data_IF_216061630381
#
_entry.id   IF_216061630381
#
_cell.length_a   1.000
_cell.length_b   1.000
_cell.length_c   1.000
_cell.angle_alpha   90.00
_cell.angle_beta   90.00
_cell.angle_gamma   90.00
#
_symmetry.space_group_name_H-M   'P 1'
#
loop_
_entity.id
_entity.type
_entity.pdbx_description
1 polymer ?
#
# COMPACT_ATOMS: atom_id res chain seq x y z
N UNK A 1 -2.43 25.01 22.87
CA UNK A 1 -2.94 23.99 21.99
C UNK A 1 -2.10 22.88 22.32
N UNK A 2 -2.29 21.50 22.93
CA UNK A 2 -1.42 20.99 22.97
C UNK A 2 -2.46 19.67 21.34
N UNK A 3 -1.46 19.68 20.49
CA UNK A 3 -2.12 18.53 19.46
C UNK A 3 -1.43 17.62 19.53
N UNK A 4 -2.37 16.20 19.96
CA UNK A 4 -1.63 15.36 19.85
C UNK A 4 -1.20 14.54 18.18
N UNK A 5 -0.69 14.29 17.81
CA UNK A 5 -0.27 13.80 16.15
C UNK A 5 -0.77 12.37 16.53
N UNK A 6 -1.47 11.91 15.92
CA UNK A 6 -1.23 10.45 15.65
C UNK A 6 -1.05 9.95 14.75
N UNK A 7 0.03 9.82 15.02
CA UNK A 7 1.18 9.13 14.08
C UNK A 7 0.93 8.01 13.45
N UNK A 8 0.07 7.12 14.24
CA UNK A 8 -0.70 5.64 13.24
C UNK A 8 -1.13 6.10 12.34
N UNK A 9 -2.79 6.76 11.98
CA UNK A 9 -3.45 7.53 10.79
C UNK A 9 -2.12 8.14 9.69
N UNK A 10 -0.71 9.16 9.95
CA UNK A 10 -0.09 9.16 9.37
C UNK A 10 0.79 8.54 8.46
N UNK A 11 0.78 7.08 8.55
CA UNK A 11 1.31 6.16 7.17
C UNK A 11 0.71 4.42 7.87
N UNK A 12 -0.87 4.66 8.35
CA UNK A 12 -1.53 3.17 8.77
C UNK A 12 -0.94 1.77 7.42
N UNK A 13 -1.38 0.86 7.63
CA UNK A 13 -1.17 -0.33 6.41
C UNK A 13 -2.80 -0.25 6.19
N UNK A 14 -2.59 -0.70 5.13
CA UNK A 14 -3.67 -1.16 4.24
C UNK A 14 -4.34 -2.26 4.55
N UNK A 15 -5.56 -2.75 4.33
CA UNK A 15 -6.10 -3.92 4.41
C UNK A 15 -5.85 -5.36 4.16
N UNK A 16 -4.80 -5.62 3.28
CA UNK A 16 -3.92 -6.29 2.96
C UNK A 16 -3.21 -6.35 4.20
N UNK A 17 -2.78 -5.93 5.03
CA UNK A 17 -2.35 -6.24 6.52
C UNK A 17 -3.07 -6.58 7.78
N UNK A 18 -4.26 -6.48 7.29
CA UNK A 18 -5.21 -7.07 8.16
C UNK A 18 -5.60 -8.71 8.28
N UNK A 19 -5.94 -9.18 9.02
CA UNK A 19 -6.37 -10.76 9.50
C UNK A 19 -7.42 -10.74 9.30
N UNK A 20 -8.33 -10.96 8.34
CA UNK A 20 -9.71 -10.81 8.47
C UNK A 20 -10.75 -11.93 7.96
N UNK A 21 -11.42 -12.59 9.09
CA UNK A 21 -11.90 -14.13 9.46
C UNK A 21 -12.51 -14.31 7.98
N UNK A 22 -13.21 -13.06 7.64
CA UNK A 22 -14.63 -12.91 6.49
C UNK A 22 -14.12 -12.98 5.13
N UNK A 23 -13.23 -12.28 4.81
CA UNK A 23 -12.73 -11.91 3.72
C UNK A 23 -11.79 -13.08 3.17
N UNK A 24 -11.89 -13.85 1.90
CA UNK A 24 -11.38 -14.53 0.60
C UNK A 24 -10.16 -13.91 0.19
N UNK A 25 -9.16 -13.40 0.08
CA UNK A 25 -8.14 -13.26 -0.65
C UNK A 25 -7.66 -13.65 -2.00
N UNK A 26 -7.86 -12.73 -3.07
CA UNK A 26 -7.45 -13.09 -3.93
C UNK A 26 -6.29 -14.12 -4.37
N UNK A 27 -6.12 -14.58 -5.35
CA UNK A 27 -4.94 -15.93 -5.88
C UNK A 27 -3.70 -15.12 -5.93
N UNK A 28 -3.64 -13.79 -6.42
CA UNK A 28 -2.70 -12.99 -6.42
C UNK A 28 -2.06 -12.18 -5.14
N UNK A 29 -2.88 -11.78 -4.33
CA UNK A 29 -3.03 -11.72 -2.94
C UNK A 29 -2.16 -13.30 -1.84
N UNK A 30 -2.84 -14.07 -2.20
CA UNK A 30 -2.24 -15.07 -1.31
C UNK A 30 -0.81 -15.58 -2.32
N UNK A 31 -0.19 -15.47 -3.40
CA UNK A 31 1.10 -15.76 -3.78
C UNK A 31 1.80 -14.48 -3.34
N UNK A 32 1.70 -13.73 -2.97
CA UNK A 32 1.99 -12.20 -2.05
C UNK A 32 2.19 -12.30 -0.80
N UNK A 33 1.72 -13.43 -0.36
CA UNK A 33 2.09 -13.84 0.83
C UNK A 33 0.75 -12.74 1.80
N UNK A 34 -0.39 -12.68 1.52
CA UNK A 34 -1.52 -11.26 2.20
C UNK A 34 -2.03 -12.56 2.69
N UNK A 35 -2.47 -12.30 3.74
CA UNK A 35 -2.54 -11.42 4.61
C UNK A 35 -1.04 -11.21 5.15
N UNK A 36 -0.74 -9.97 5.92
CA UNK A 36 0.38 -9.78 7.18
C UNK A 36 -0.12 -9.37 7.58
N UNK A 37 0.67 -9.67 9.26
CA UNK A 37 0.07 -9.03 10.56
C UNK A 37 1.30 -7.95 11.13
N UNK A 38 0.32 -6.86 11.23
CA UNK A 38 0.66 -5.63 11.42
C UNK A 38 0.95 -5.39 12.89
N UNK A 39 1.82 -4.44 13.41
CA UNK A 39 1.55 -4.28 15.06
C UNK A 39 0.41 -3.56 15.79
N UNK A 40 -0.61 -2.73 14.58
CA UNK A 40 -1.38 -2.06 14.91
C UNK A 40 -2.63 -2.27 13.57
N UNK A 41 -3.83 -2.26 14.51
CA UNK A 41 -5.30 -2.83 13.33
C UNK A 41 -5.81 -1.16 12.56
N UNK A 42 -5.69 -0.31 12.77
CA UNK A 42 -5.59 0.92 12.11
C UNK A 42 -5.20 0.73 10.67
N UNK A 43 -6.12 0.26 9.67
CA UNK A 43 -6.04 0.80 8.41
C UNK A 43 -6.69 2.05 7.60
N UNK A 44 -5.48 2.38 6.46
CA UNK A 44 -6.17 3.15 5.68
C UNK A 44 -5.78 3.37 4.41
N UNK A 45 -6.08 3.63 3.63
CA UNK A 45 -5.65 3.59 2.07
C UNK A 45 -5.15 4.96 1.64
N UNK A 46 -3.79 5.26 0.90
CA UNK A 46 -3.91 6.81 0.26
C UNK A 46 -5.00 6.91 -0.79
N UNK A 47 -4.48 8.34 -0.73
CA UNK A 47 -5.63 9.59 -1.12
C UNK A 47 -5.16 9.19 -3.08
N UNK A 48 -3.82 8.85 -3.19
CA UNK A 48 -3.61 8.71 -4.79
C UNK A 48 -4.42 7.50 -5.52
N UNK A 49 -3.87 6.05 -4.21
CA UNK A 49 -5.06 4.99 -4.64
C UNK A 49 -6.57 4.70 -4.92
N UNK A 50 -7.14 5.75 -3.69
CA UNK A 50 -8.24 5.87 -3.63
C UNK A 50 -8.76 6.67 -4.92
N UNK A 51 -8.71 8.02 -5.73
CA UNK A 51 -8.49 8.47 -6.71
C UNK A 51 -8.51 7.70 -7.97
N UNK A 52 -7.45 6.65 -8.00
CA UNK A 52 -7.04 6.24 -8.93
C UNK A 52 -7.91 4.98 -9.24
N UNK A 53 -8.46 4.37 -7.94
CA UNK A 53 -9.54 3.47 -8.05
C UNK A 53 -11.36 3.82 -8.44
N UNK A 54 -11.37 5.22 -8.31
CA UNK A 54 -12.46 5.85 -7.88
C UNK A 54 -12.53 6.03 -9.73
N UNK A 55 -11.32 6.45 -10.55
CA UNK A 55 -11.28 6.24 -12.06
C UNK A 55 -11.76 4.94 -12.66
N UNK A 56 -10.70 4.38 -12.37
CA UNK A 56 -11.08 2.81 -12.78
C UNK A 56 -12.61 2.40 -12.65
N UNK A 57 -13.12 2.55 -11.52
CA UNK A 57 -14.55 2.33 -10.89
C UNK A 57 -15.56 3.34 -11.89
N UNK A 58 -15.03 4.60 -12.09
CA UNK A 58 -16.32 5.17 -13.43
C UNK A 58 -15.97 4.48 -14.84
N UNK A 59 -15.00 4.34 -15.48
CA UNK A 59 -14.51 3.95 -16.80
C UNK A 59 -15.35 2.65 -16.90
N UNK A 60 -15.44 1.82 -15.41
CA UNK A 60 -15.94 0.70 -15.31
C UNK A 60 -17.36 0.86 -15.42
N UNK A 61 -17.78 1.91 -14.96
CA UNK A 61 -19.59 2.30 -15.03
C UNK A 61 -19.99 2.57 -16.29
N UNK A 62 -18.95 3.34 -16.67
CA UNK A 62 -19.50 4.20 -18.77
C UNK A 62 -19.54 2.75 -19.06
N UNK A 63 -18.65 1.95 -19.01
CA UNK A 63 -18.46 0.72 -19.75
C UNK A 63 -19.38 -0.42 -20.05
N UNK A 64 -20.04 -0.51 -18.54
CA UNK A 64 -21.25 -1.38 -18.42
C UNK A 64 -22.72 -0.57 -18.51
N UNK A 65 -22.57 0.79 -19.01
CA UNK A 65 -24.15 1.27 -19.16
C UNK A 65 -23.78 1.39 -20.50
N UNK A 66 -22.83 1.66 -21.19
CA UNK A 66 -22.85 1.88 -22.51
C UNK A 66 -23.13 0.37 -23.37
N UNK A 67 -22.94 -1.32 -22.53
CA UNK A 67 -22.90 -2.50 -22.94
C UNK A 67 -24.87 -3.02 -22.41
N UNK A 68 -25.01 -2.64 -21.97
CA UNK A 68 -26.79 -2.38 -21.20
C UNK A 68 -27.40 -1.74 -22.31
N UNK A 69 -27.28 -0.34 -22.72
CA UNK A 69 -27.64 0.52 -23.40
C UNK A 69 -28.04 -0.52 -25.50
N UNK A 70 -26.80 -1.17 -25.64
CA UNK A 70 -26.80 -2.01 -26.66
C UNK A 70 -27.28 -3.01 -26.74
N UNK A 71 -27.31 -3.71 -25.34
CA UNK A 71 -28.10 -4.91 -25.50
C UNK A 71 -29.56 -4.77 -25.38
N UNK A 72 -30.03 -3.72 -25.05
CA UNK A 72 -31.34 -3.60 -25.66
C UNK A 72 -31.96 -2.77 -26.34
N UNK A 73 -31.30 -2.03 -27.14
CA UNK A 73 -31.27 -1.73 -28.69
C UNK A 73 -31.28 -2.86 -30.25
N UNK A 74 -30.40 -3.66 -29.43
CA UNK A 74 -30.20 -5.43 -29.76
C UNK A 74 -31.91 -6.45 -29.76
N UNK A 75 -32.59 -6.12 -28.85
CA UNK A 75 -33.44 -6.78 -29.15
C UNK A 75 -34.78 -6.25 -29.79
N UNK A 76 -34.97 -7.40 -30.46
CA UNK A 76 -36.39 -6.90 -31.22
C UNK A 76 -37.92 -6.80 -30.82
N UNK A 77 -38.24 -5.24 -31.18
CA UNK A 77 -39.22 -4.60 -31.38
C UNK A 77 -40.87 -5.54 -30.49
N UNK A 78 -40.92 -5.69 -29.65
CA UNK A 78 -42.51 -6.03 -29.25
C UNK A 78 -43.17 -4.98 -28.08
N UNK A 79 -43.19 -3.79 -28.56
CA UNK A 79 -44.52 -2.94 -28.29
C UNK A 79 -44.42 -1.50 -28.75
N UNK A 80 -45.32 -1.32 -29.70
CA UNK A 80 -45.57 -0.03 -29.64
C UNK A 80 -46.30 0.95 -29.20
N UNK A 81 -45.91 2.18 -28.73
CA UNK A 81 -46.63 3.40 -28.14
C UNK A 81 -46.76 3.35 -26.21
N UNK A 82 -45.37 4.07 -25.66
CA UNK A 82 -45.40 5.02 -25.22
C UNK A 82 -43.85 5.60 -25.01
N UNK A 83 -43.39 6.49 -25.80
CA UNK A 83 -41.94 6.25 -25.76
C UNK A 83 -41.48 7.38 -24.80
N UNK A 84 -42.02 8.38 -24.05
CA UNK A 84 -41.09 9.42 -23.14
C UNK A 84 -41.25 8.96 -22.06
N UNK A 85 -41.77 7.94 -21.33
CA UNK A 85 -42.14 7.81 -19.70
C UNK A 85 -41.15 6.34 -19.80
N UNK A 86 -40.90 5.43 -20.89
CA UNK A 86 -40.62 4.04 -21.16
C UNK A 86 -39.14 4.18 -21.27
N UNK A 87 -38.34 5.65 -22.31
CA UNK A 87 -37.16 5.43 -22.53
C UNK A 87 -36.41 6.51 -20.85
N UNK A 88 -37.00 7.61 -20.07
CA UNK A 88 -36.31 7.79 -18.84
C UNK A 88 -36.25 6.15 -17.89
N UNK A 89 -37.20 5.53 -17.82
CA UNK A 89 -37.64 4.14 -16.83
C UNK A 89 -36.25 3.22 -17.42
N UNK A 90 -35.93 3.21 -18.65
CA UNK A 90 -34.89 2.53 -19.33
C UNK A 90 -33.76 2.51 -19.05
N UNK A 91 -33.79 3.98 -19.11
CA UNK A 91 -32.32 4.64 -18.47
C UNK A 91 -32.19 4.21 -16.87
N UNK A 92 -33.18 4.81 -16.28
CA UNK A 92 -32.79 4.42 -14.81
C UNK A 92 -32.35 2.72 -14.79
N UNK A 93 -32.85 1.72 -15.05
CA UNK A 93 -32.55 0.76 -15.05
C UNK A 93 -31.01 -0.07 -15.75
N UNK A 94 -30.81 0.85 -16.59
CA UNK A 94 -29.73 0.52 -17.06
C UNK A 94 -28.23 1.33 -15.82
N UNK A 95 -28.80 2.36 -15.24
CA UNK A 95 -27.85 2.83 -14.56
C UNK A 95 -27.49 2.09 -12.98
N UNK A 96 -28.89 1.77 -13.11
CA UNK A 96 -29.11 0.84 -11.57
C UNK A 96 -27.86 -0.31 -11.95
N UNK A 97 -28.32 -1.26 -12.83
CA UNK A 97 -27.84 -2.60 -13.46
C UNK A 97 -26.24 -1.83 -13.35
N UNK A 98 -25.76 -0.91 -14.16
CA UNK A 98 -23.90 -0.68 -14.06
C UNK A 98 -23.65 -0.16 -12.86
N UNK A 99 -24.44 0.94 -12.33
CA UNK A 99 -24.23 0.71 -10.51
C UNK A 99 -24.10 -0.28 -9.51
N UNK A 100 -24.68 -1.29 -9.49
CA UNK A 100 -24.43 -2.43 -8.91
C UNK A 100 -23.32 -3.40 -9.43
N UNK A 101 -23.10 -3.50 -10.70
CA UNK A 101 -21.91 -4.17 -10.84
C UNK A 101 -20.45 -3.59 -10.91
N UNK A 102 -20.64 -1.72 -10.60
CA UNK A 102 -19.10 -1.16 -9.86
C UNK A 102 -19.42 -0.73 -8.47
N UNK A 103 -20.52 -1.57 -7.39
CA UNK A 103 -20.15 -1.59 -6.33
C UNK A 103 -20.86 -0.45 -5.43
N UNK A 104 -21.68 0.50 -6.22
CA UNK A 104 -22.24 1.87 -6.15
C UNK A 104 -22.61 1.70 -4.51
N UNK A 105 -22.65 2.66 -3.47
CA UNK A 105 -23.30 3.19 -2.19
C UNK A 105 -24.53 2.98 -2.77
N UNK A 106 -24.93 4.14 -3.45
CA UNK A 106 -26.12 4.37 -4.41
C UNK A 106 -26.87 3.01 -5.59
N UNK A 107 -27.93 2.97 -5.45
CA UNK A 107 -28.32 2.38 -6.63
C UNK A 107 -28.84 2.87 -7.82
N UNK A 108 -29.06 4.01 -7.81
CA UNK A 108 -29.74 5.07 -9.13
C UNK A 108 -28.87 6.02 -9.00
N UNK A 109 -27.10 5.97 -8.88
CA UNK A 109 -26.11 7.00 -9.03
C UNK A 109 -24.87 6.23 -9.02
N UNK A 110 -23.74 6.83 -9.43
CA UNK A 110 -22.38 6.34 -9.39
C UNK A 110 -21.86 7.13 -8.31
N UNK A 111 -21.92 6.59 -7.14
CA UNK A 111 -21.68 7.35 -5.46
C UNK A 111 -20.07 6.19 -4.87
N UNK A 112 -19.19 6.69 -4.95
CA UNK A 112 -18.38 5.44 -4.39
C UNK A 112 -17.26 6.63 -3.73
N UNK A 113 -17.69 6.14 -2.01
CA UNK A 113 -17.05 7.09 -1.03
C UNK A 113 -16.70 6.04 0.17
N UNK A 114 -15.25 6.18 0.53
CA UNK A 114 -15.08 5.54 1.62
C UNK A 114 -15.03 5.78 3.05
N UNK A 115 -15.06 4.92 4.07
CA UNK A 115 -15.15 5.21 5.22
C UNK A 115 -13.73 4.81 5.95
N UNK A 116 -12.98 5.63 6.42
CA UNK A 116 -11.68 5.10 6.87
C UNK A 116 -11.91 4.30 8.22
N UNK A 117 -12.71 4.09 9.17
CA UNK A 117 -13.06 4.07 10.36
C UNK A 117 -13.78 2.37 10.28
N UNK A 118 -13.90 2.20 9.27
CA UNK A 118 -14.60 0.83 8.90
C UNK A 118 -14.42 -0.70 9.54
N UNK A 119 -12.98 -0.59 9.39
CA UNK A 119 -11.80 -1.80 10.17
C UNK A 119 -11.57 -1.20 11.50
N UNK A 120 -11.42 -0.16 12.10
CA UNK A 120 -11.21 0.40 13.16
C UNK A 120 -11.83 -0.35 14.20
N UNK A 121 -10.71 -1.29 15.04
CA UNK A 121 -11.30 -1.63 16.23
C UNK A 121 -11.30 -0.50 17.43
N UNK A 122 -13.06 -0.69 18.07
CA UNK A 122 -13.54 -0.48 18.78
C UNK A 122 -14.18 0.84 18.18
N UNK A 123 -14.33 1.12 17.21
CA UNK A 123 -15.56 2.29 16.84
C UNK A 123 -17.02 1.21 15.98
N UNK A 124 -17.65 1.75 16.54
CA UNK A 124 -19.29 1.36 15.81
C UNK A 124 -19.69 2.23 14.90
N UNK A 125 -19.82 1.91 13.38
CA UNK A 125 -20.36 3.05 12.87
C UNK A 125 -21.65 3.56 12.80
N UNK A 126 -22.41 4.28 12.85
CA UNK A 126 -23.59 4.49 12.91
C UNK A 126 -24.52 4.35 11.36
N UNK A 127 -24.01 3.93 10.61
CA UNK A 127 -24.49 3.13 9.53
C UNK A 127 -25.32 1.60 9.46
N UNK A 128 -26.54 1.29 8.90
CA UNK A 128 -27.10 0.58 8.80
C UNK A 128 -25.76 -1.09 8.38
N UNK A 129 -26.36 -2.28 8.67
CA UNK A 129 -25.45 -3.25 8.59
C UNK A 129 -25.57 -3.59 7.45
N UNK A 130 -26.20 -3.10 6.36
CA UNK A 130 -25.91 -3.27 4.97
C UNK A 130 -25.48 -2.67 4.47
N UNK A 131 -25.42 -0.73 4.72
CA UNK A 131 -24.26 -0.24 3.97
C UNK A 131 -22.96 -0.11 4.30
N UNK A 132 -22.99 -0.60 6.02
CA UNK A 132 -21.21 -1.22 6.32
C UNK A 132 -20.79 -2.83 5.70
N UNK A 133 -21.44 -3.49 5.46
CA UNK A 133 -21.44 -4.50 4.78
C UNK A 133 -20.48 -4.52 3.17
N UNK A 134 -21.87 -3.01 2.45
CA UNK A 134 -21.21 -2.56 1.03
C UNK A 134 -19.76 -1.88 1.28
N UNK A 135 -19.85 -0.76 2.57
CA UNK A 135 -18.15 -0.22 2.90
C UNK A 135 -17.37 -0.93 2.81
N UNK A 136 -17.59 -2.07 3.66
CA UNK A 136 -16.62 -3.13 3.97
C UNK A 136 -15.99 -3.32 2.59
N UNK A 137 -16.81 -4.02 2.01
CA UNK A 137 -16.62 -4.93 0.46
C UNK A 137 -15.74 -3.68 -0.24
N UNK A 138 -16.31 -2.23 -0.20
CA UNK A 138 -15.32 -1.51 -1.18
C UNK A 138 -13.87 -1.14 -0.81
N UNK A 139 -13.95 -1.33 0.62
CA UNK A 139 -12.64 -0.79 0.63
C UNK A 139 -11.56 -2.25 0.25
N UNK A 140 -11.94 -3.54 0.90
CA UNK A 140 -11.63 -4.82 0.39
C UNK A 140 -11.02 -4.55 -1.08
N UNK A 141 -12.43 -4.39 -2.12
CA UNK A 141 -11.94 -4.07 -3.51
C UNK A 141 -10.82 -3.48 -3.85
N UNK A 142 -10.86 -2.31 -3.15
CA UNK A 142 -9.88 -1.33 -3.31
C UNK A 142 -8.24 -1.84 -2.48
N UNK A 143 -8.38 -2.41 -2.20
CA UNK A 143 -7.04 -3.25 -1.15
C UNK A 143 -6.41 -4.28 -2.26
N UNK A 144 -7.62 -4.88 -3.50
CA UNK A 144 -7.36 -6.19 -4.31
C UNK A 144 -6.95 -5.89 -5.55
N UNK A 145 -7.40 -4.63 -5.76
CA UNK A 145 -7.28 -3.86 -7.23
C UNK A 145 -5.50 -2.99 -6.97
N UNK A 146 -5.59 -2.60 -5.77
CA UNK A 146 -3.45 -2.15 -5.64
C UNK A 146 -2.73 -3.66 -5.62
N UNK A 147 -3.02 -4.99 -4.92
CA UNK A 147 -2.64 -5.56 -5.93
C UNK A 147 -2.67 -6.46 -7.49
N UNK A 148 -4.05 -6.51 -7.63
CA UNK A 148 -3.96 -6.96 -9.35
C UNK A 148 -3.75 -5.99 -10.20
N UNK A 149 -3.98 -4.67 -10.21
CA UNK A 149 -4.21 -3.85 -11.82
C UNK A 149 -2.34 -2.81 -11.03
N UNK A 150 -2.61 -2.20 -9.76
CA UNK A 150 -1.81 -0.96 -9.32
C UNK A 150 -0.36 -1.46 -9.85
N UNK A 151 -0.06 -2.46 -8.79
CA UNK A 151 0.98 -3.18 -8.72
C UNK A 151 1.58 -3.51 -10.17
N UNK A 152 1.26 -4.11 -11.06
CA UNK A 152 1.07 -4.95 -12.29
C UNK A 152 1.53 -3.60 -12.79
N UNK A 153 0.77 -2.72 -13.50
CA UNK A 153 0.53 -0.95 -13.50
C UNK A 153 1.54 -0.21 -13.41
N UNK A 154 2.34 0.08 -12.56
CA UNK A 154 3.48 0.47 -11.87
C UNK A 154 4.76 -0.73 -12.86
N UNK A 155 4.74 -1.76 -12.97
CA UNK A 155 5.83 -2.53 -13.46
C UNK A 155 5.88 -2.53 -14.85
N UNK A 156 4.58 -2.07 -15.74
CA UNK A 156 4.20 -1.73 -16.82
C UNK A 156 4.81 -0.10 -17.71
N UNK A 157 4.21 0.51 -16.24
CA UNK A 157 4.40 1.95 -16.73
C UNK A 157 5.97 2.25 -17.03
N UNK A 158 6.94 1.43 -15.68
CA UNK A 158 8.72 1.59 -15.86
C UNK A 158 8.99 0.86 -16.97
N UNK A 159 8.46 -0.04 -17.39
CA UNK A 159 8.74 -0.98 -19.20
C UNK A 159 8.51 0.54 -20.01
N UNK A 160 7.89 0.79 -20.11
CA UNK A 160 7.30 2.04 -21.18
C UNK A 160 8.08 3.48 -20.92
N UNK A 161 9.10 3.28 -19.75
CA UNK A 161 10.09 4.21 -19.72
C UNK A 161 9.16 5.55 -19.03
N UNK A 162 7.88 5.40 -18.18
CA UNK A 162 6.97 6.82 -17.78
C UNK A 162 7.58 7.22 -16.43
N UNK A 163 7.35 6.42 -15.59
CA UNK A 163 8.37 6.41 -14.75
C UNK A 163 9.99 6.19 -14.74
N UNK A 164 10.98 6.65 -14.20
CA UNK A 164 12.12 6.35 -14.49
C UNK A 164 12.90 6.85 -13.03
N UNK A 165 12.61 6.16 -11.98
CA UNK A 165 13.51 6.45 -10.80
C UNK A 165 14.87 5.66 -10.90
N UNK A 166 15.49 6.95 -10.76
CA UNK A 166 17.30 6.87 -10.56
C UNK A 166 17.89 6.57 -9.30
N UNK A 167 16.71 6.49 -7.70
CA UNK A 167 17.25 6.30 -6.68
C UNK A 167 16.19 6.06 -5.96
N UNK A 168 16.49 5.52 -4.62
CA UNK A 168 15.72 4.90 -3.76
C UNK A 168 14.12 6.09 -3.26
N UNK A 169 14.57 7.26 -3.20
CA UNK A 169 13.91 9.30 -3.21
C UNK A 169 12.68 8.64 -4.32
N UNK A 170 13.05 8.71 -5.58
CA UNK A 170 12.31 8.99 -6.54
C UNK A 170 11.55 7.55 -6.81
N UNK A 171 12.21 6.29 -6.83
CA UNK A 171 11.45 5.23 -6.15
C UNK A 171 10.27 5.44 -5.37
N UNK A 172 10.58 5.92 -4.47
CA UNK A 172 9.13 6.04 -3.14
C UNK A 172 8.30 6.97 -3.80
N UNK A 173 8.82 7.74 -4.17
CA UNK A 173 7.85 8.96 -4.72
C UNK A 173 7.32 8.45 -5.75
N UNK A 174 7.68 8.04 -6.61
CA UNK A 174 6.75 6.91 -8.16
C UNK A 174 5.92 5.93 -7.65
N UNK A 175 6.25 5.58 -6.56
CA UNK A 175 5.43 4.27 -5.54
C UNK A 175 4.24 4.99 -5.44
N UNK A 176 4.46 5.78 -4.54
CA UNK A 176 3.47 6.97 -3.68
C UNK A 176 2.72 7.69 -4.46
N UNK A 177 2.87 8.20 -5.39
CA UNK A 177 2.24 8.96 -6.88
C UNK A 177 1.57 8.11 -7.48
N UNK A 178 1.34 6.88 -7.53
CA UNK A 178 0.35 5.27 -7.60
C UNK A 178 -0.70 5.05 -6.56
N UNK A 179 -0.53 5.51 -5.24
CA UNK A 179 -1.02 5.58 -4.38
C UNK A 179 -0.69 3.62 -3.77
N UNK A 180 0.59 3.73 -4.13
CA UNK A 180 1.16 2.09 -3.52
C UNK A 180 1.95 2.43 -1.96
N UNK A 181 1.72 1.91 -1.43
CA UNK A 181 2.40 1.94 0.17
C UNK A 181 4.10 0.91 -0.25
N UNK A 182 4.86 1.96 0.33
CA UNK A 182 6.26 1.36 0.55
C UNK A 182 6.88 0.22 1.08
N UNK A 183 5.51 -0.58 1.95
CA UNK A 183 4.93 -1.64 2.37
C UNK A 183 5.38 -2.92 1.10
N UNK A 184 4.59 -2.66 -0.09
CA UNK A 184 4.72 -3.59 -1.01
C UNK A 184 6.17 -3.42 -1.97
N UNK A 185 6.98 -2.77 -1.15
CA UNK A 185 8.76 -2.75 -2.34
C UNK A 185 8.80 -4.34 -1.97
N UNK A 186 8.79 -4.80 -1.20
CA UNK A 186 9.32 -6.50 -1.30
C UNK A 186 8.73 -7.09 -2.19
N UNK A 187 7.32 -7.23 -2.53
CA UNK A 187 6.05 -7.77 -3.32
C UNK A 187 6.93 -7.28 -4.85
N UNK A 188 7.00 -6.03 -4.98
CA UNK A 188 7.34 -5.28 -6.25
C UNK A 188 8.33 -6.05 -6.58
N UNK A 189 9.41 -5.80 -5.76
CA UNK A 189 10.94 -6.49 -6.09
C UNK A 189 11.25 -8.44 -6.50
N UNK A 190 10.42 -9.38 -6.08
CA UNK A 190 9.68 -10.35 -6.35
C UNK A 190 9.46 -10.01 -8.01
N UNK A 191 8.56 -9.25 -8.23
CA UNK A 191 7.91 -9.22 -9.59
C UNK A 191 8.86 -8.58 -11.12
N UNK A 192 10.02 -7.61 -10.45
CA UNK A 192 10.86 -7.31 -11.44
C UNK A 192 11.62 -8.39 -11.29
N UNK A 193 12.29 -9.20 -10.20
CA UNK A 193 13.54 -9.85 -10.44
C UNK A 193 13.14 -10.31 -11.69
N UNK A 194 12.39 -11.16 -12.54
CA UNK A 194 12.27 -11.93 -13.60
C UNK A 194 12.37 -10.78 -14.93
N UNK A 195 12.28 -9.55 -14.62
CA UNK A 195 12.31 -8.74 -16.02
C UNK A 195 13.65 -8.31 -15.97
N UNK A 196 14.58 -8.95 -17.27
CA UNK A 196 15.61 -8.29 -17.29
C UNK A 196 16.16 -6.83 -18.09
N UNK A 197 14.68 -6.22 -18.32
CA UNK A 197 14.95 -4.28 -18.71
C UNK A 197 14.87 -3.97 -17.20
N UNK A 198 14.12 -4.46 -16.47
CA UNK A 198 14.29 -3.69 -15.11
C UNK A 198 15.30 -3.73 -14.02
N UNK A 199 16.70 -4.60 -14.38
CA UNK A 199 17.29 -5.15 -13.97
C UNK A 199 18.07 -3.37 -12.96
N UNK A 200 18.09 -2.33 -13.29
CA UNK A 200 18.50 -1.12 -12.75
C UNK A 200 17.23 -0.76 -11.42
N UNK A 201 16.31 -0.67 -11.93
CA UNK A 201 15.23 -0.75 -10.98
C UNK A 201 14.99 -1.54 -9.89
N UNK A 202 15.77 -2.94 -9.95
CA UNK A 202 15.81 -4.30 -8.70
C UNK A 202 16.89 -3.82 -8.53
N UNK A 203 17.93 -3.13 -8.92
CA UNK A 203 19.28 -3.05 -7.73
C UNK A 203 18.93 -1.40 -7.20
N UNK A 204 17.98 -0.75 -7.64
CA UNK A 204 18.07 0.60 -6.57
C UNK A 204 16.74 -0.10 -5.93
N UNK A 205 15.71 -0.85 -5.66
CA UNK A 205 15.01 -1.22 -5.08
C UNK A 205 15.34 -2.09 -4.33
N UNK A 206 16.19 -3.40 -4.46
CA UNK A 206 16.92 -3.61 -3.36
C UNK A 206 17.99 -3.07 -2.34
N UNK A 207 18.72 -2.04 -3.00
CA UNK A 207 19.29 -0.69 -2.13
C UNK A 207 18.56 -0.54 -1.05
N UNK A 208 17.14 -0.02 -1.37
CA UNK A 208 16.17 0.54 -0.91
C UNK A 208 15.29 -0.39 0.76
N UNK A 209 15.68 -1.29 0.02
CA UNK A 209 14.83 -2.21 0.96
C UNK A 209 16.24 -2.58 2.02
N UNK A 210 17.35 -2.78 1.77
CA UNK A 210 18.57 -3.15 2.61
C UNK A 210 18.89 -1.83 3.39
N UNK A 211 18.70 -0.54 3.09
CA UNK A 211 19.04 0.88 4.18
C UNK A 211 18.22 0.71 4.52
N UNK A 212 16.77 0.65 4.52
CA UNK A 212 15.71 0.59 5.66
C UNK A 212 15.66 -0.18 6.71
N UNK A 213 15.94 -1.69 6.38
CA UNK A 213 16.57 -2.60 6.92
C UNK A 213 17.43 -2.11 8.19
N UNK A 214 18.49 -1.87 7.69
CA UNK A 214 19.93 -1.33 7.83
C UNK A 214 19.72 -0.32 9.14
N UNK A 215 18.90 0.99 8.42
CA UNK A 215 17.93 2.15 9.47
C UNK A 215 17.31 1.82 10.88
N UNK A 216 16.24 0.56 10.37
CA UNK A 216 15.56 0.01 11.58
C UNK A 216 16.60 -0.75 12.73
N UNK A 217 17.30 -1.55 12.30
CA UNK A 217 18.33 -2.41 13.04
C UNK A 217 19.03 -1.17 13.94
N UNK A 218 19.92 -0.27 12.80
CA UNK A 218 20.67 0.69 13.66
C UNK A 218 19.75 1.40 14.48
N UNK A 219 18.64 1.79 14.83
CA UNK A 219 17.96 2.73 15.46
C UNK A 219 17.81 1.99 16.75
N UNK A 220 17.44 0.42 16.83
CA UNK A 220 17.59 0.11 17.99
C UNK A 220 19.05 -0.56 18.77
N UNK A 221 19.95 -0.46 17.88
CA UNK A 221 21.14 -0.73 18.03
C UNK A 221 21.91 0.20 19.31
N UNK A 222 21.41 1.61 18.45
CA UNK A 222 22.02 2.68 19.54
C UNK A 222 20.94 2.87 20.67
N UNK A 223 19.82 2.44 20.94
CA UNK A 223 18.98 2.87 21.93
C UNK A 223 20.03 2.05 23.09
N UNK A 224 20.53 1.04 23.28
CA UNK A 224 21.41 0.51 24.26
C UNK A 224 22.62 1.23 24.75
N UNK A 225 23.40 1.67 23.88
CA UNK A 225 24.93 2.79 23.35
C UNK A 225 24.60 4.13 24.68
N UNK A 226 25.53 4.03 25.26
CA UNK A 226 25.99 4.81 26.24
C UNK A 226 26.76 6.10 25.33
N UNK A 227 26.00 7.32 25.91
CA UNK A 227 26.61 8.68 24.82
C UNK A 227 28.18 8.32 24.85
N UNK A 228 28.54 8.18 25.66
CA UNK A 228 30.23 7.83 25.36
C UNK A 228 30.74 7.22 24.64
N UNK A 229 30.25 5.83 24.49
CA UNK A 229 30.46 4.71 23.21
C UNK A 229 29.49 5.02 21.59
N UNK A 230 28.94 6.13 21.70
CA UNK A 230 28.26 6.34 20.90
C UNK A 230 29.16 6.32 19.28
N UNK A 231 30.54 6.92 19.05
CA UNK A 231 30.63 7.24 18.07
C UNK A 231 31.23 5.93 17.79
N UNK A 232 31.86 5.02 18.86
CA UNK A 232 32.35 3.57 18.17
C UNK A 232 32.00 2.49 18.01
N UNK A 233 30.31 2.67 18.36
CA UNK A 233 29.40 1.58 17.76
C UNK A 233 28.33 2.42 16.58
N UNK A 234 28.65 3.54 16.29
CA UNK A 234 28.40 3.96 14.64
C UNK A 234 29.05 3.13 14.05
N UNK A 235 30.63 3.99 14.15
CA UNK A 235 31.57 3.20 13.44
C UNK A 235 32.04 1.83 12.93
N UNK A 236 31.59 0.97 14.37
CA UNK A 236 31.08 -0.51 14.11
C UNK A 236 30.23 -1.15 13.35
N UNK A 237 28.96 -0.51 13.18
CA UNK A 237 27.48 -0.42 12.43
C UNK A 237 28.23 -0.70 11.09
N UNK A 238 28.36 0.52 10.72
CA UNK A 238 28.75 1.59 9.35
C UNK A 238 29.75 0.32 8.84
N UNK A 239 30.63 -0.06 8.92
CA UNK A 239 31.96 -1.31 9.06
C UNK A 239 31.48 -2.69 8.83
N UNK A 240 30.52 -3.07 9.56
CA UNK A 240 29.84 -3.87 9.19
C UNK A 240 28.64 -4.23 8.15
N UNK A 241 27.93 -3.02 7.90
CA UNK A 241 27.35 -2.21 6.77
C UNK A 241 27.24 -2.60 5.12
N UNK A 242 28.91 -1.82 5.38
CA UNK A 242 29.32 -1.56 4.35
C UNK A 242 31.00 -2.05 3.65
N UNK A 243 31.61 -2.28 4.86
CA UNK A 243 32.81 -3.28 5.26
C UNK A 243 32.94 -4.12 4.35
N UNK A 244 34.58 -4.40 3.54
CA UNK A 244 34.32 -5.49 2.91
C UNK A 244 35.54 -6.91 4.04
N UNK A 245 35.87 -6.55 5.06
CA UNK A 245 36.97 -7.11 5.79
C UNK A 245 36.48 -7.08 6.99
N UNK A 246 36.88 -8.12 7.47
CA UNK A 246 36.42 -8.89 8.85
C UNK A 246 36.95 -7.49 9.83
N UNK A 247 35.76 -7.02 10.22
CA UNK A 247 36.15 -6.23 11.59
C UNK A 247 36.53 -6.62 12.92
N UNK A 248 37.99 -6.16 12.49
CA UNK A 248 38.92 -6.44 13.81
C UNK A 248 38.29 -5.87 14.94
N UNK A 249 37.86 -6.20 15.93
CA UNK A 249 37.39 -5.56 17.30
C UNK A 249 38.35 -4.87 17.96
N UNK A 250 37.95 -3.21 17.70
CA UNK A 250 38.39 -2.34 18.87
C UNK A 250 39.27 -2.46 19.94
N UNK A 251 40.52 -2.59 20.34
CA UNK A 251 41.20 -2.60 21.32
C UNK A 251 40.37 -2.84 22.81
N UNK A 252 40.19 -3.31 23.57
CA UNK A 252 39.53 -2.85 24.81
C UNK A 252 40.66 -2.28 25.23
N UNK A 253 40.44 -0.81 25.88
CA UNK A 253 40.85 0.28 26.70
C UNK A 253 40.75 -0.61 28.32
N UNK A 254 41.50 -1.38 28.42
CA UNK A 254 41.43 -1.89 29.78
C UNK A 254 41.78 -0.71 30.65
N UNK A 255 41.19 0.19 31.43
CA UNK A 255 41.06 1.04 32.42
C UNK A 255 41.98 0.44 33.59
N UNK A 256 42.34 -0.46 33.35
CA UNK A 256 42.91 -1.42 34.76
C UNK A 256 44.68 -1.18 34.69
N UNK A 257 45.09 -0.17 34.84
CA UNK A 257 46.89 -0.58 35.26
C UNK A 257 47.19 1.25 35.28
N UNK A 258 46.58 1.53 36.56
CA UNK A 258 47.19 2.54 37.12
C UNK A 258 48.56 2.30 38.13
N UNK A 259 49.46 2.10 37.73
CA UNK A 259 50.95 1.40 37.99
C UNK A 259 51.12 2.57 38.84
N UNK A 260 51.42 2.06 40.06
CA UNK A 260 51.80 2.62 41.59
C UNK A 260 53.67 2.43 41.00
N UNK A 261 53.79 4.27 40.53
CA UNK A 261 55.64 3.69 40.42
C UNK A 261 56.05 3.67 42.67
N UNK A 262 56.43 2.97 43.00
CA UNK A 262 57.00 2.66 44.20
C UNK A 262 58.44 3.50 43.18
N UNK A 263 58.41 4.42 44.08
CA UNK A 263 59.75 5.35 44.56
C UNK A 263 61.10 4.43 45.10
N UNK A 264 61.77 4.25 44.07
CA UNK A 264 63.31 3.74 45.07
C UNK A 264 63.81 4.96 45.90
N UNK A 265 63.96 4.87 46.79
CA UNK A 265 65.18 5.52 47.44
C UNK A 265 67.00 6.00 46.89
#
# INVERSE_FOLDING_TARGET
>A
RRYILDLLRTFPPDVNFLVLDEVELCLEARDAGFPRHHRHQLCTLRQELVDAFVESRYVLFMKLAAYHLHALENKPDECGEEKEEVIEGVDKDVIAKAAHGVGSLKDTEFDVRFNPDVFSPGVKPAADEQQLKKEKSLVVDAAKFLVTEQLPGFVKDCLDHSPSPVDGITLSEALHGRGINIRYLGTLVNMISSVDQLKYLHSIAVCELVCRSAKHVFATYLQGVEACHLAQAMSHFLNCLLGTAPCAAPPTEDRTNGGRRRGRR
#
